data_IF_896574182278
#
_entry.id   IF_896574182278
#
_cell.length_a   1.000
_cell.length_b   1.000
_cell.length_c   1.000
_cell.angle_alpha   90.00
_cell.angle_beta   90.00
_cell.angle_gamma   90.00
#
_symmetry.space_group_name_H-M   'P 1'
#
loop_
_entity.id
_entity.type
_entity.pdbx_description
1 polymer ?
#
# COMPACT_ATOMS: atom_id res chain seq x y z
N UNK A 1 -17.31 16.15 -11.46
CA UNK A 1 -16.11 16.50 -11.47
C UNK A 1 -14.90 15.81 -10.79
N UNK A 2 -14.07 15.62 -10.75
CA UNK A 2 -12.80 14.29 -10.20
C UNK A 2 -13.23 12.98 -9.77
N UNK A 3 -12.92 12.23 -10.15
CA UNK A 3 -13.08 10.84 -10.10
C UNK A 3 -12.31 10.38 -9.58
N UNK A 4 -10.74 10.82 -9.38
CA UNK A 4 -9.77 10.03 -9.15
C UNK A 4 -9.03 11.26 -7.99
N UNK A 5 -8.18 10.72 -6.87
CA UNK A 5 -7.64 11.18 -5.43
C UNK A 5 -6.19 10.24 -5.80
N UNK A 6 -4.75 11.42 -5.90
CA UNK A 6 -3.72 10.81 -6.04
C UNK A 6 -3.20 11.06 -4.75
N UNK A 7 -2.82 9.88 -4.13
CA UNK A 7 -1.87 9.40 -2.84
C UNK A 7 -0.57 8.68 -2.75
N UNK A 8 0.30 9.34 -2.74
CA UNK A 8 1.43 8.94 -2.37
C UNK A 8 1.99 8.24 -0.80
N UNK A 9 1.87 7.22 -0.56
CA UNK A 9 1.56 6.64 1.28
C UNK A 9 2.91 7.18 1.89
N UNK A 10 4.01 6.75 1.43
CA UNK A 10 5.07 7.03 1.69
C UNK A 10 5.86 8.56 1.46
N UNK A 11 5.17 8.89 0.82
CA UNK A 11 5.70 10.92 0.99
C UNK A 11 4.53 11.06 2.43
N UNK A 12 3.55 10.91 1.68
CA UNK A 12 2.57 11.71 3.03
C UNK A 12 2.78 10.85 4.62
N UNK A 13 3.69 9.35 4.84
CA UNK A 13 4.42 9.51 6.13
C UNK A 13 5.37 9.88 6.28
N UNK A 14 6.24 10.99 5.12
CA UNK A 14 7.22 11.67 5.23
C UNK A 14 8.65 11.48 4.97
N UNK A 15 8.58 10.65 3.87
CA UNK A 15 9.54 9.84 3.22
C UNK A 15 10.03 10.97 2.37
N UNK A 16 11.35 11.45 2.01
CA UNK A 16 11.90 12.17 0.66
C UNK A 16 11.20 11.70 -0.88
N UNK A 17 11.88 12.48 -1.32
CA UNK A 17 11.72 11.82 -2.88
C UNK A 17 13.23 12.58 -3.36
N UNK A 18 14.41 11.51 -3.86
CA UNK A 18 14.68 10.11 -3.95
C UNK A 18 14.73 9.89 -2.40
N UNK A 19 14.47 8.46 -2.24
CA UNK A 19 14.42 7.55 -0.78
C UNK A 19 15.25 6.46 -1.25
N UNK A 20 16.17 5.94 -0.13
CA UNK A 20 16.43 4.80 -0.06
C UNK A 20 15.56 3.31 -0.55
N UNK A 21 15.34 2.28 -1.30
CA UNK A 21 14.56 1.26 -1.51
C UNK A 21 14.16 0.85 0.10
N UNK A 22 12.52 0.19 0.22
CA UNK A 22 12.55 -0.39 1.97
C UNK A 22 11.77 -1.62 1.36
N UNK A 23 11.84 -2.52 2.42
CA UNK A 23 11.34 -4.15 1.90
C UNK A 23 10.59 -4.65 3.43
N UNK A 24 10.01 -5.33 3.63
CA UNK A 24 9.12 -5.69 4.58
C UNK A 24 9.66 -6.97 4.94
N UNK A 25 10.42 -7.01 6.44
CA UNK A 25 11.54 -8.19 6.71
C UNK A 25 10.00 -9.19 7.38
N UNK A 26 10.38 -10.62 7.26
CA UNK A 26 9.84 -11.61 7.83
C UNK A 26 8.60 -11.73 8.04
N UNK A 27 7.47 -11.11 6.86
CA UNK A 27 6.51 -10.98 6.86
C UNK A 27 5.81 -10.02 5.67
N UNK A 28 4.40 -9.15 5.87
CA UNK A 28 3.66 -9.03 4.76
C UNK A 28 3.00 -7.39 5.32
N UNK A 29 2.47 -7.08 5.04
CA UNK A 29 1.30 -5.60 5.87
C UNK A 29 0.63 -6.09 6.87
N UNK A 30 -0.10 -7.25 6.55
CA UNK A 30 -0.88 -7.23 8.18
C UNK A 30 -0.60 -7.55 9.58
N UNK A 31 1.21 -7.89 8.62
CA UNK A 31 2.43 -8.66 10.06
C UNK A 31 2.44 -7.04 11.01
N UNK A 32 3.03 -6.12 9.79
CA UNK A 32 3.39 -4.90 10.07
C UNK A 32 2.50 -4.27 10.51
N UNK A 33 0.85 -3.95 10.24
CA UNK A 33 -0.03 -3.74 10.95
C UNK A 33 -0.30 -4.52 12.67
N UNK A 34 0.18 -5.47 12.90
CA UNK A 34 -0.08 -6.30 13.77
C UNK A 34 1.50 -6.01 14.69
N UNK A 35 2.22 -5.34 14.54
CA UNK A 35 3.73 -5.22 14.64
C UNK A 35 4.25 -6.40 14.95
N UNK A 36 4.43 -7.57 14.13
CA UNK A 36 5.00 -8.95 14.10
C UNK A 36 5.81 -8.36 12.90
N UNK A 37 5.90 -7.43 12.21
CA UNK A 37 6.80 -7.38 10.72
C UNK A 37 7.16 -5.86 11.30
N UNK A 38 8.72 -5.65 10.29
CA UNK A 38 9.00 -4.59 10.32
C UNK A 38 9.48 -3.86 8.55
N UNK A 39 9.64 -2.43 8.35
CA UNK A 39 10.16 -2.31 7.00
C UNK A 39 11.05 -1.37 7.47
N UNK A 40 12.06 -2.27 6.87
CA UNK A 40 13.41 -1.84 6.85
C UNK A 40 14.17 -1.21 5.42
N UNK A 41 14.98 -0.50 5.34
CA UNK A 41 15.13 0.29 4.08
C UNK A 41 16.54 -0.34 4.03
N UNK A 42 17.06 -0.41 2.74
CA UNK A 42 18.22 -0.89 2.00
C UNK A 42 19.86 -0.92 3.04
N UNK A 43 19.95 -0.03 3.82
CA UNK A 43 20.87 0.64 4.89
C UNK A 43 20.19 0.14 6.16
N UNK A 44 19.24 -0.20 6.45
CA UNK A 44 19.12 -1.34 7.47
C UNK A 44 18.01 -0.70 8.65
N UNK A 45 17.82 0.93 7.60
CA UNK A 45 17.11 1.58 8.99
C UNK A 45 15.65 1.35 8.88
N UNK A 46 15.09 1.17 10.38
CA UNK A 46 14.17 0.99 10.50
C UNK A 46 13.05 2.04 10.13
N UNK A 47 11.97 2.17 8.40
CA UNK A 47 11.04 2.81 8.64
C UNK A 47 9.48 2.60 8.87
N UNK A 48 9.37 1.66 9.67
CA UNK A 48 8.38 1.37 9.74
C UNK A 48 6.88 2.46 10.52
N UNK A 49 7.40 3.35 10.69
CA UNK A 49 6.62 4.33 11.27
C UNK A 49 6.06 5.42 10.25
N UNK A 50 6.92 5.50 9.18
CA UNK A 50 6.51 6.70 8.66
C UNK A 50 5.62 5.40 7.68
N UNK A 51 5.72 4.33 7.00
CA UNK A 51 4.90 3.50 6.39
C UNK A 51 3.51 3.32 6.75
N UNK A 52 3.39 3.30 8.39
CA UNK A 52 2.11 2.82 8.85
C UNK A 52 1.07 4.44 8.79
N UNK A 53 2.35 5.88 9.41
CA UNK A 53 1.88 7.08 8.88
C UNK A 53 0.75 7.02 8.19
N UNK A 54 2.15 6.54 6.75
CA UNK A 54 1.02 7.09 5.06
C UNK A 54 0.11 6.17 5.09
N UNK A 55 0.28 5.17 5.24
CA UNK A 55 -1.18 4.05 5.30
C UNK A 55 -2.32 4.67 6.12
N UNK A 56 -2.11 4.99 7.57
CA UNK A 56 -3.59 5.79 8.14
C UNK A 56 -4.11 7.20 7.34
N UNK A 57 -2.59 8.11 6.94
CA UNK A 57 -3.24 9.45 6.31
C UNK A 57 -3.94 8.71 5.03
N UNK A 58 -3.82 8.09 4.45
CA UNK A 58 -4.71 6.91 2.90
C UNK A 58 -5.72 6.64 3.03
N UNK A 59 -5.98 5.58 4.23
CA UNK A 59 -6.89 5.32 4.89
C UNK A 59 -8.13 6.37 5.03
N UNK A 60 -7.47 7.58 5.74
CA UNK A 60 -8.51 9.01 5.94
C UNK A 60 -8.76 9.19 5.52
N UNK A 61 -7.78 10.07 4.21
CA UNK A 61 -8.24 10.55 2.54
C UNK A 61 -9.42 9.50 1.82
N UNK A 62 -9.21 8.27 2.23
CA UNK A 62 -10.52 7.53 1.04
C UNK A 62 -11.60 7.26 2.27
N UNK A 63 -11.89 7.56 3.52
CA UNK A 63 -13.24 7.16 4.42
C UNK A 63 -13.43 8.87 4.02
N UNK A 64 -12.34 10.08 4.21
CA UNK A 64 -13.63 11.13 3.98
C UNK A 64 -13.95 11.30 2.92
N UNK A 65 -13.44 10.83 1.57
CA UNK A 65 -13.96 11.05 0.41
C UNK A 65 -14.70 10.06 -0.26
N UNK A 66 -15.43 8.92 1.19
CA UNK A 66 -16.58 7.78 0.45
C UNK A 66 -15.73 7.31 -0.26
N UNK A 67 -14.55 7.09 -0.58
CA UNK A 67 -13.95 6.37 -2.14
C UNK A 67 -13.99 5.06 -1.54
N UNK A 68 -14.47 3.80 -1.93
CA UNK A 68 -14.98 2.02 -2.02
C UNK A 68 -14.31 1.58 -2.57
N UNK A 69 -12.83 1.70 -3.21
CA UNK A 69 -11.72 1.07 -4.11
C UNK A 69 -10.23 2.11 -4.27
N UNK A 70 -9.14 1.40 -4.04
CA UNK A 70 -8.25 1.79 -4.41
C UNK A 70 -7.60 1.34 -5.72
N UNK A 71 -6.49 1.87 -6.59
CA UNK A 71 -5.68 1.43 -7.27
C UNK A 71 -4.80 1.65 -6.85
N UNK A 72 -3.46 0.72 -6.98
CA UNK A 72 -2.42 1.22 -6.48
C UNK A 72 -1.50 0.12 -7.32
N UNK A 73 -0.13 1.01 -6.82
CA UNK A 73 1.28 0.19 -7.62
C UNK A 73 1.87 -1.19 -7.07
N UNK A 74 1.89 -2.25 -7.44
CA UNK A 74 2.06 -3.72 -6.99
C UNK A 74 3.83 -3.84 -7.12
N UNK A 75 3.93 -4.53 -5.79
CA UNK A 75 5.43 -4.65 -5.81
C UNK A 75 6.11 -4.16 -4.22
N UNK A 76 5.28 -2.71 -4.10
CA UNK A 76 5.53 -2.01 -2.97
C UNK A 76 5.59 -2.15 -1.61
N UNK A 77 6.61 -2.44 -0.51
CA UNK A 77 6.28 -2.49 0.65
C UNK A 77 5.17 -1.61 1.44
N UNK A 78 4.59 -0.55 0.58
CA UNK A 78 3.27 0.13 1.04
C UNK A 78 1.82 -0.57 0.16
N UNK A 79 2.12 -0.38 -1.34
CA UNK A 79 1.21 -0.29 -1.99
C UNK A 79 0.99 -1.75 -2.71
N UNK A 80 1.35 -2.81 -3.12
CA UNK A 80 1.82 -3.66 -3.37
C UNK A 80 0.46 -4.42 -2.85
N UNK A 81 -0.20 -5.03 -3.97
CA UNK A 81 -1.58 -5.74 -3.48
C UNK A 81 -1.86 -7.18 -3.95
N UNK A 82 -0.77 -7.84 -4.32
CA UNK A 82 -0.71 -9.22 -4.93
C UNK A 82 0.73 -9.69 -4.59
N UNK A 83 1.73 -8.63 -5.05
CA UNK A 83 3.02 -9.32 -4.41
C UNK A 83 3.78 -8.15 -3.89
N UNK A 84 5.31 -8.27 -3.00
CA UNK A 84 6.33 -7.82 -2.58
C UNK A 84 7.29 -8.16 -2.17
N UNK A 85 8.44 -7.41 -2.56
CA UNK A 85 10.14 -8.06 -2.36
C UNK A 85 10.14 -8.92 -1.42
N UNK A 86 10.41 -9.78 -1.29
CA UNK A 86 10.82 -11.07 -0.29
C UNK A 86 11.22 -10.51 1.48
N UNK A 87 11.97 -9.16 1.04
CA UNK A 87 12.72 -8.27 2.41
C UNK A 87 14.29 -9.00 2.55
N UNK A 88 14.79 -9.70 1.50
CA UNK A 88 16.39 -9.82 1.30
C UNK A 88 16.73 -9.26 0.86
N UNK A 89 16.24 -7.87 0.10
CA UNK A 89 17.12 -7.08 -0.67
C UNK A 89 17.73 -7.89 -1.96
N UNK A 90 17.34 -8.85 -2.74
CA UNK A 90 17.77 -10.04 -3.87
C UNK A 90 17.02 -9.91 -4.96
N UNK A 91 16.15 -8.78 -4.96
CA UNK A 91 15.23 -8.37 -6.35
C UNK A 91 13.92 -9.69 -6.74
N UNK A 92 14.00 -10.55 -5.61
CA UNK A 92 12.98 -11.44 -5.46
C UNK A 92 11.73 -10.99 -4.97
N UNK A 93 10.24 -11.06 -5.40
CA UNK A 93 8.68 -11.33 -4.93
C UNK A 93 8.52 -12.52 -4.28
N UNK A 94 7.71 -11.84 -3.33
CA UNK A 94 6.71 -12.86 -3.12
C UNK A 94 5.60 -12.14 -3.28
N UNK A 95 4.34 -13.65 -3.13
CA UNK A 95 2.85 -13.19 -2.90
C UNK A 95 2.93 -12.55 -1.63
N UNK A 96 2.22 -11.46 -1.38
CA UNK A 96 1.83 -10.84 0.02
C UNK A 96 1.44 -9.12 -0.05
N UNK A 97 0.90 -8.96 0.93
CA UNK A 97 0.63 -7.19 0.74
C UNK A 97 1.32 -6.15 1.42
N UNK A 98 1.43 -5.21 0.70
CA UNK A 98 2.13 -4.08 1.19
C UNK A 98 1.09 -3.13 2.68
N UNK A 99 1.60 -2.74 3.36
CA UNK A 99 0.77 -1.89 4.21
C UNK A 99 -0.14 -1.18 4.22
N UNK A 100 -0.37 -0.44 3.19
CA UNK A 100 -1.27 0.30 2.94
C UNK A 100 -2.29 -0.33 2.05
N UNK A 101 -1.79 -1.07 1.40
CA UNK A 101 -2.93 -2.18 0.71
C UNK A 101 -3.60 -3.12 1.86
N UNK A 102 -3.11 -3.67 2.38
CA UNK A 102 -3.62 -4.73 3.41
C UNK A 102 -4.68 -3.68 4.42
N UNK A 103 -3.97 -2.25 5.21
CA UNK A 103 -4.94 -1.27 6.09
C UNK A 103 -5.97 -1.20 5.10
N UNK A 104 -6.28 -0.59 3.84
CA UNK A 104 -7.64 -0.15 2.88
C UNK A 104 -8.55 -1.43 2.71
N UNK A 105 -7.87 -3.10 2.68
CA UNK A 105 -8.88 -4.01 2.01
C UNK A 105 -9.79 -4.45 3.72
N UNK A 106 -8.58 -4.06 5.18
CA UNK A 106 -9.39 -4.01 6.34
C UNK A 106 -10.27 -3.40 6.69
N UNK A 107 -10.24 -2.33 6.11
CA UNK A 107 -11.41 -1.11 6.15
C UNK A 107 -12.53 -1.35 5.03
N UNK A 108 -12.81 -2.62 4.27
CA UNK A 108 -13.73 -2.40 3.34
C UNK A 108 -13.33 -1.52 1.82
N UNK A 109 -12.25 -1.20 1.96
CA UNK A 109 -11.63 -0.40 0.39
C UNK A 109 -11.20 -1.57 -0.31
N UNK A 110 -11.72 -1.79 -1.58
CA UNK A 110 -11.23 -2.46 -2.37
C UNK A 110 -9.86 -2.42 -3.36
N UNK A 111 -9.26 -3.33 -2.99
CA UNK A 111 -7.44 -2.95 -3.73
C UNK A 111 -7.58 -3.45 -5.18
N UNK A 112 -6.94 -2.85 -6.17
CA UNK A 112 -6.80 -3.77 -7.35
C UNK A 112 -5.27 -3.12 -7.21
N UNK A 113 -4.42 -3.50 -8.49
CA UNK A 113 -3.34 -3.63 -9.02
C UNK A 113 -3.32 -2.87 -10.33
N UNK A 114 -2.49 -1.85 -11.08
CA UNK A 114 -2.09 -0.93 -11.99
C UNK A 114 -2.71 -2.09 -13.41
N UNK A 115 -2.57 -3.45 -13.07
CA UNK A 115 -2.92 -4.19 -14.26
C UNK A 115 -4.15 -4.67 -14.64
N UNK A 116 -5.17 -4.17 -13.19
CA UNK A 116 -6.61 -4.59 -13.41
C UNK A 116 -7.68 -3.46 -13.43
N UNK A 117 -7.08 -2.43 -14.19
CA UNK A 117 -8.21 -1.24 -14.11
C UNK A 117 -9.38 -1.90 -14.55
N UNK A 118 -9.64 -2.32 -15.68
CA UNK A 118 -10.92 -2.50 -16.30
C UNK A 118 -11.46 -3.28 -15.24
N UNK A 119 -10.98 -4.50 -14.32
CA UNK A 119 -11.62 -4.72 -13.33
C UNK A 119 -12.45 -3.83 -12.40
N UNK A 120 -11.50 -2.83 -12.01
CA UNK A 120 -11.75 -1.71 -11.00
C UNK A 120 -12.80 -1.27 -11.31
N UNK A 121 -12.83 -0.42 -13.02
CA UNK A 121 -13.69 0.01 -13.35
C UNK A 121 -15.02 -0.21 -13.44
N UNK A 122 -15.12 -1.89 -14.11
CA UNK A 122 -16.41 -2.46 -13.61
C UNK A 122 -16.82 -2.54 -12.50
N UNK A 123 -16.00 -2.92 -11.31
CA UNK A 123 -15.80 -2.55 -9.79
C UNK A 123 -16.71 -1.42 -9.51
N UNK A 124 -16.38 -0.28 -10.07
CA UNK A 124 -17.30 1.22 -9.64
C UNK A 124 -18.58 1.34 -10.28
N UNK A 125 -18.68 0.97 -11.53
CA UNK A 125 -19.81 1.07 -12.28
C UNK A 125 -21.10 0.80 -11.39
N UNK A 126 -20.48 -1.06 -10.92
CA UNK A 126 -21.66 -1.68 -9.59
C UNK A 126 -21.61 -0.64 -8.55
N UNK A 127 -21.09 -0.20 -7.91
CA UNK A 127 -21.27 0.29 -6.71
C UNK A 127 -21.99 2.30 -7.26
N UNK A 128 -22.08 2.69 -8.35
CA UNK A 128 -23.25 3.69 -8.81
C UNK A 128 -24.59 3.01 -9.10
N UNK A 129 -24.46 1.74 -9.38
CA UNK A 129 -25.90 1.14 -9.20
C UNK A 129 -26.60 0.49 -8.69
#
# INVERSE_FOLDING_TARGET
>A
QGGLILVCPEVSGGLPIPRVPAEIIDGEGKDVLAGKAKIKDRDGRDVTAEFLKGAENTLQIAMSSGAKLAILKDGSPSCGSISIYDGTFSDKKKSGQGVTAALLEQHGIKVFDEKAIDQAAEYFRRLKN
#
